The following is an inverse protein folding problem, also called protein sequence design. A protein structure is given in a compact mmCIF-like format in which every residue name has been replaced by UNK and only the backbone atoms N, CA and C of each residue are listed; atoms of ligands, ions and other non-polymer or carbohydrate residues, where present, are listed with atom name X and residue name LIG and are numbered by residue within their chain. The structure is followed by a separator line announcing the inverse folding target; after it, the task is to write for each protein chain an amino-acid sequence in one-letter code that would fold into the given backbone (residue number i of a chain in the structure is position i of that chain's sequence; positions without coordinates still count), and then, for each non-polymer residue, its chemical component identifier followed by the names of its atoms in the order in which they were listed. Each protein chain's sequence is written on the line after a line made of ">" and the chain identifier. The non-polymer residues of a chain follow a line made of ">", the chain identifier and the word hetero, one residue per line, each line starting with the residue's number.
data_IF_605499488253
#
_entry.id   IF_605499488253
#
_cell.length_a   1.000
_cell.length_b   1.000
_cell.length_c   1.000
_cell.angle_alpha   90.00
_cell.angle_beta   90.00
_cell.angle_gamma   90.00
#
_symmetry.space_group_name_H-M   'P 1'
#
loop_
_entity.id
_entity.type
_entity.pdbx_description
1 polymer ?
#
# COMPACT_ATOMS: atom_id res chain seq x y z
N UNK A 1 -7.61 -16.18 -3.15
CA UNK A 1 -9.10 -15.33 -3.45
C UNK A 1 -9.20 -14.37 -4.28
N UNK A 2 -9.90 -14.98 -5.06
CA UNK A 2 -9.93 -13.30 -6.15
C UNK A 2 -11.84 -13.32 -6.24
N UNK A 3 -12.43 -12.30 -7.38
CA UNK A 3 -13.81 -12.15 -7.40
C UNK A 3 -14.47 -13.18 -7.60
N UNK A 4 -13.96 -14.31 -7.91
CA UNK A 4 -14.63 -15.80 -8.46
C UNK A 4 -15.36 -16.32 -7.11
N UNK A 5 -14.51 -16.21 -6.05
CA UNK A 5 -14.66 -16.86 -4.33
C UNK A 5 -16.23 -16.50 -4.18
N UNK A 6 -16.80 -17.70 -4.39
CA UNK A 6 -18.26 -18.13 -3.93
C UNK A 6 -18.94 -17.56 -2.29
N UNK A 7 -18.04 -17.41 -1.70
CA UNK A 7 -18.40 -17.24 -0.35
C UNK A 7 -17.79 -15.63 0.35
N UNK A 8 -17.60 -15.02 -0.69
CA UNK A 8 -17.36 -13.40 -0.86
C UNK A 8 -17.65 -12.60 0.19
N UNK A 9 -19.27 -12.99 0.29
CA UNK A 9 -20.30 -11.99 1.26
C UNK A 9 -20.22 -12.36 2.60
N UNK A 10 -19.80 -13.88 2.70
CA UNK A 10 -19.90 -14.40 4.29
C UNK A 10 -18.74 -14.05 4.70
N UNK A 11 -17.55 -13.77 3.98
CA UNK A 11 -16.13 -13.39 4.29
C UNK A 11 -16.09 -11.53 4.54
N UNK A 12 -16.88 -11.00 3.54
CA UNK A 12 -17.25 -9.44 4.03
C UNK A 12 -17.77 -9.57 5.19
N UNK A 13 -19.13 -10.25 5.68
CA UNK A 13 -19.65 -10.26 6.71
C UNK A 13 -19.16 -10.49 8.28
N UNK A 14 -17.83 -11.15 7.99
CA UNK A 14 -17.04 -11.70 8.68
C UNK A 14 -16.02 -10.64 9.17
N UNK A 15 -15.41 -10.14 7.84
CA UNK A 15 -14.57 -9.20 8.20
C UNK A 15 -15.18 -8.03 9.07
N UNK A 16 -16.84 -7.56 8.51
CA UNK A 16 -17.16 -6.04 9.01
C UNK A 16 -17.60 -6.67 10.87
N UNK A 17 -17.78 -7.77 11.26
CA UNK A 17 -17.66 -7.95 12.71
C UNK A 17 -16.75 -8.25 13.70
N UNK A 18 -15.59 -8.42 12.97
CA UNK A 18 -14.49 -8.25 14.06
C UNK A 18 -13.16 -7.33 13.29
N UNK A 19 -13.89 -6.01 12.75
CA UNK A 19 -12.86 -5.09 12.06
C UNK A 19 -13.62 -3.81 12.02
N UNK A 20 -14.46 -3.47 13.00
CA UNK A 20 -15.25 -1.90 13.22
C UNK A 20 -14.35 -0.81 12.01
N UNK A 21 -15.02 -0.24 11.28
CA UNK A 21 -14.72 1.14 10.83
C UNK A 21 -15.97 1.78 10.79
N UNK A 22 -15.81 2.92 10.88
CA UNK A 22 -16.84 4.02 10.41
C UNK A 22 -17.50 3.51 9.12
N UNK A 23 -16.91 3.41 8.68
CA UNK A 23 -17.69 2.87 7.00
C UNK A 23 -17.28 2.23 5.85
N UNK A 24 -17.98 1.03 5.22
CA UNK A 24 -17.19 0.56 3.90
C UNK A 24 -17.61 1.17 2.91
N UNK A 25 -17.03 0.31 1.67
CA UNK A 25 -17.61 1.11 0.84
C UNK A 25 -17.97 2.16 0.21
N UNK A 26 -16.66 3.01 0.29
CA UNK A 26 -16.35 4.31 -0.27
C UNK A 26 -16.66 4.30 -1.48
N UNK A 27 -17.40 5.95 -1.90
CA UNK A 27 -17.64 5.93 -3.12
C UNK A 27 -18.56 4.99 -3.48
N UNK A 28 -19.85 4.29 -3.42
CA UNK A 28 -20.48 3.41 -3.65
C UNK A 28 -19.99 1.90 -4.14
N UNK A 29 -18.46 1.78 -3.60
CA UNK A 29 -17.68 0.47 -4.26
C UNK A 29 -18.30 -0.70 -3.07
N UNK A 30 -18.18 -1.87 -3.69
CA UNK A 30 -18.31 -3.31 -2.80
C UNK A 30 -16.87 -3.09 -2.38
N UNK A 31 -17.37 -4.23 -0.86
CA UNK A 31 -15.53 -4.50 -0.14
C UNK A 31 -15.69 -3.64 0.94
N UNK A 32 -14.39 -3.97 1.40
CA UNK A 32 -14.12 -2.95 2.82
C UNK A 32 -13.43 -1.75 2.16
N UNK A 33 -13.54 -1.28 0.97
CA UNK A 33 -12.78 0.18 0.93
C UNK A 33 -13.33 0.89 1.57
N UNK A 34 -12.10 1.90 2.07
CA UNK A 34 -12.32 3.70 3.14
C UNK A 34 -11.16 4.05 3.19
N UNK A 35 -11.70 5.52 3.33
CA UNK A 35 -10.56 6.35 3.87
C UNK A 35 -11.01 7.27 4.74
N UNK A 36 -10.11 7.78 5.67
CA UNK A 36 -10.24 8.29 7.10
C UNK A 36 -9.18 9.77 7.11
N UNK A 37 -8.93 10.75 7.81
CA UNK A 37 -7.96 11.59 7.97
C UNK A 37 -7.95 11.53 9.43
N UNK A 38 -7.28 11.67 9.75
CA UNK A 38 -5.88 11.38 10.51
C UNK A 38 -5.02 12.37 11.26
N UNK A 39 -5.56 13.84 11.65
CA UNK A 39 -4.70 15.17 11.70
C UNK A 39 -4.34 15.78 10.81
N UNK A 40 -3.13 15.82 9.83
CA UNK A 40 -3.01 16.32 8.40
C UNK A 40 -2.72 15.19 7.24
N UNK A 41 -3.39 14.33 7.91
CA UNK A 41 -2.58 12.92 7.03
C UNK A 41 -4.25 12.06 6.49
N UNK A 42 -4.56 11.89 5.60
CA UNK A 42 -5.27 11.03 5.02
C UNK A 42 -4.63 9.21 4.05
N UNK A 43 -5.81 8.75 5.14
CA UNK A 43 -5.50 6.84 4.73
C UNK A 43 -6.57 6.86 3.79
N UNK A 44 -5.88 6.15 2.68
CA UNK A 44 -7.00 5.28 1.66
C UNK A 44 -7.02 3.27 1.76
N UNK A 45 -7.94 2.99 2.52
CA UNK A 45 -7.81 1.31 2.58
C UNK A 45 -8.57 1.12 2.02
N UNK A 46 -7.88 0.17 0.69
CA UNK A 46 -7.83 -0.51 -0.87
C UNK A 46 -8.55 -1.95 -0.25
N UNK A 47 -9.42 -2.25 -1.15
CA UNK A 47 -9.44 -4.02 -1.11
C UNK A 47 -8.95 -4.40 -2.01
N UNK A 48 -8.13 -5.22 -1.99
CA UNK A 48 -7.42 -6.04 -2.53
C UNK A 48 -7.52 -7.88 -3.22
N UNK A 49 -9.35 -7.70 -2.93
CA UNK A 49 -9.62 -9.12 -2.91
C UNK A 49 -10.87 -9.27 -4.09
N UNK A 50 -11.69 -8.14 -3.15
CA UNK A 50 -13.15 -8.14 -4.10
C UNK A 50 -13.48 -7.82 -5.27
N UNK A 51 -12.43 -7.02 -6.19
CA UNK A 51 -12.60 -6.96 -7.43
C UNK A 51 -11.47 -7.83 -8.43
N UNK A 52 -10.64 -8.55 -7.33
CA UNK A 52 -9.44 -9.40 -8.12
C UNK A 52 -9.41 -10.23 -9.47
N UNK A 53 -9.09 -9.72 -9.90
CA UNK A 53 -8.71 -10.88 -11.22
C UNK A 53 -8.29 -12.04 -11.13
N UNK A 54 -7.84 -13.01 -12.23
CA UNK A 54 -7.11 -14.35 -12.17
C UNK A 54 -5.74 -12.88 -12.46
N UNK A 55 -4.71 -13.54 -12.24
CA UNK A 55 -3.51 -12.80 -12.45
C UNK A 55 -3.12 -13.07 -13.92
N UNK A 56 -2.75 -11.62 -14.75
CA UNK A 56 -2.93 -11.11 -16.21
C UNK A 56 -2.29 -10.08 -16.45
N UNK A 57 -1.70 -9.32 -16.92
CA UNK A 57 -1.04 -8.03 -17.26
C UNK A 57 -2.42 -7.22 -17.30
N UNK A 58 -3.33 -7.18 -18.19
CA UNK A 58 -4.45 -6.64 -18.20
C UNK A 58 -5.57 -7.44 -17.08
N UNK A 59 -5.07 -7.45 -16.01
CA UNK A 59 -5.91 -7.66 -15.14
C UNK A 59 -6.42 -6.63 -13.97
N UNK A 60 -6.63 -6.64 -12.81
CA UNK A 60 -7.30 -6.07 -12.29
C UNK A 60 -7.17 -6.34 -10.88
N UNK A 61 -6.66 -5.77 -9.55
CA UNK A 61 -6.53 -5.75 -8.22
C UNK A 61 -7.32 -5.52 -7.68
N UNK A 62 -7.54 -4.17 -7.72
CA UNK A 62 -8.75 -2.97 -7.33
C UNK A 62 -10.18 -2.49 -8.09
N UNK A 63 -10.27 -3.13 -9.04
CA UNK A 63 -11.33 -3.29 -10.40
C UNK A 63 -11.64 -1.75 -10.92
N UNK A 64 -12.36 -1.54 -11.85
CA UNK A 64 -13.09 0.34 -12.01
C UNK A 64 -13.59 0.95 -11.16
N UNK A 65 -14.49 0.45 -10.62
CA UNK A 65 -14.94 1.38 -10.04
C UNK A 65 -14.56 1.68 -8.01
N UNK A 66 -13.42 0.82 -7.79
CA UNK A 66 -12.95 1.09 -6.51
C UNK A 66 -11.64 1.90 -7.22
N UNK A 67 -10.77 1.52 -8.61
CA UNK A 67 -10.05 2.65 -8.99
C UNK A 67 -10.78 3.91 -9.30
N UNK A 68 -11.65 4.14 -9.78
CA UNK A 68 -11.92 5.54 -10.27
C UNK A 68 -12.14 6.33 -8.47
N UNK A 69 -12.71 5.52 -8.05
CA UNK A 69 -13.02 6.57 -6.54
C UNK A 69 -11.84 6.94 -6.21
N UNK A 70 -11.03 5.94 -5.99
CA UNK A 70 -9.46 5.84 -5.48
C UNK A 70 -8.90 7.55 -6.15
N UNK A 71 -8.63 7.28 -7.24
CA UNK A 71 -8.43 8.76 -8.06
C UNK A 71 -8.71 9.95 -7.89
N UNK A 72 -9.93 10.12 -7.99
CA UNK A 72 -10.77 11.12 -7.38
C UNK A 72 -10.55 11.08 -6.02
N UNK A 73 -10.96 10.50 -5.27
CA UNK A 73 -10.67 10.79 -3.51
C UNK A 73 -8.91 11.30 -3.46
N UNK A 74 -8.16 10.72 -4.59
CA UNK A 74 -6.79 10.96 -3.76
C UNK A 74 -6.28 12.55 -4.67
N UNK A 75 -6.97 12.63 -5.83
CA UNK A 75 -6.98 13.90 -5.97
C UNK A 75 -7.04 15.37 -5.66
N UNK A 76 -8.34 14.94 -4.70
CA UNK A 76 -9.07 15.99 -3.99
C UNK A 76 -8.89 16.37 -2.66
N UNK A 77 -7.35 15.00 -2.43
CA UNK A 77 -6.50 15.12 -0.86
C UNK A 77 -5.97 16.64 -0.78
N UNK A 78 -6.33 16.91 0.22
CA UNK A 78 -5.15 18.27 0.78
C UNK A 78 -4.23 17.75 1.85
N UNK A 79 -4.29 16.62 2.30
CA UNK A 79 -3.22 16.12 2.94
C UNK A 79 -2.06 16.23 3.10
N UNK A 80 -1.29 16.21 3.98
CA UNK A 80 0.47 16.25 3.80
C UNK A 80 0.76 14.87 3.58
N UNK A 81 -0.09 13.96 4.16
CA UNK A 81 0.53 12.85 3.15
C UNK A 81 -0.78 11.97 3.19
N UNK A 82 -0.43 11.35 1.91
CA UNK A 82 -1.40 10.35 1.49
C UNK A 82 -1.04 8.89 1.76
N UNK A 83 -1.89 8.71 2.89
CA UNK A 83 -1.22 6.77 3.09
C UNK A 83 -2.29 6.11 2.44
N UNK A 84 -1.70 5.09 1.70
CA UNK A 84 -2.62 3.93 0.24
C UNK A 84 -2.07 2.84 1.13
N UNK A 85 -3.29 2.50 1.46
CA UNK A 85 -3.22 1.00 2.62
C UNK A 85 -3.43 -0.32 1.62
N UNK A 86 -2.73 -1.30 1.03
CA UNK A 86 -3.17 -2.49 0.30
C UNK A 86 -2.04 -3.42 0.55
N UNK A 87 -2.80 -4.74 0.59
CA UNK A 87 -2.44 -6.00 0.75
C UNK A 87 -1.05 -6.61 0.29
N UNK A 88 -0.66 -6.55 -0.97
CA UNK A 88 0.55 -6.39 -1.84
C UNK A 88 1.27 -5.70 -2.17
N UNK A 89 2.59 -5.65 -2.41
CA UNK A 89 3.23 -4.82 -2.43
C UNK A 89 2.98 -4.13 -4.23
N UNK A 90 3.43 -2.85 -4.29
CA UNK A 90 2.46 -1.73 -5.31
C UNK A 90 3.65 -1.27 -6.34
N UNK A 91 5.00 -0.91 -5.83
CA UNK A 91 5.77 -0.11 -6.91
C UNK A 91 6.85 -1.60 -6.99
N UNK A 92 6.88 -2.88 -5.69
CA UNK A 92 7.74 -3.84 -6.51
C UNK A 92 7.94 -4.19 -8.10
N UNK A 93 8.93 -4.51 -9.02
CA UNK A 93 8.91 -5.24 -10.08
C UNK A 93 9.23 -6.36 -10.28
N UNK A 94 9.13 -7.17 -9.17
CA UNK A 94 9.26 -8.81 -8.88
C UNK A 94 7.46 -9.49 -8.99
N UNK A 95 7.53 -9.48 -10.49
CA UNK A 95 6.21 -10.24 -10.64
C UNK A 95 6.19 -11.80 -10.13
N UNK A 96 6.15 -12.13 -8.88
CA UNK A 96 6.35 -13.23 -7.74
C UNK A 96 5.03 -13.05 -7.52
N UNK A 97 4.47 -13.87 -6.73
CA UNK A 97 3.26 -14.22 -5.89
C UNK A 97 1.63 -13.09 -6.48
N UNK A 98 1.57 -12.41 -5.35
CA UNK A 98 -0.08 -11.23 -5.88
C UNK A 98 0.05 -10.14 -5.70
N UNK A 99 1.76 -9.64 -6.23
CA UNK A 99 2.43 -8.42 -6.02
C UNK A 99 1.57 -7.49 -7.69
N UNK A 100 1.19 -6.11 -7.64
CA UNK A 100 1.09 -5.47 -8.57
C UNK A 100 1.43 -5.70 -9.73
N UNK A 101 3.15 -6.15 -9.76
CA UNK A 101 3.75 -6.19 -11.06
C UNK A 101 3.09 -7.06 -11.79
N UNK A 102 1.96 -7.88 -11.15
CA UNK A 102 1.63 -9.27 -11.87
C UNK A 102 0.18 -8.48 -12.49
N UNK A 103 -0.01 -7.20 -12.53
CA UNK A 103 -1.48 -6.22 -12.97
C UNK A 103 -0.29 -4.91 -13.93
N UNK A 104 0.34 -5.26 -14.44
CA UNK A 104 1.24 -4.17 -14.63
C UNK A 104 -0.02 -3.23 -15.70
N UNK A 105 -0.66 -2.85 -16.38
CA UNK A 105 -1.38 -1.84 -16.76
C UNK A 105 -2.44 -1.23 -15.74
N UNK A 106 -2.84 -1.81 -14.69
CA UNK A 106 -3.37 -1.11 -13.57
C UNK A 106 -2.66 -0.23 -12.66
N UNK A 107 -1.25 -1.02 -12.32
CA UNK A 107 -0.48 -0.03 -11.81
C UNK A 107 0.27 1.51 -12.32
N UNK A 108 0.41 0.72 -13.51
CA UNK A 108 0.99 2.11 -14.69
C UNK A 108 -0.32 2.89 -14.99
N UNK A 109 -1.42 2.74 -14.71
CA UNK A 109 -2.51 3.68 -14.70
C UNK A 109 -2.45 4.51 -13.77
N UNK A 110 -2.39 3.88 -12.18
CA UNK A 110 -2.18 4.58 -11.15
C UNK A 110 -0.98 5.25 -10.74
N UNK A 111 0.27 5.29 -11.49
CA UNK A 111 1.06 5.57 -11.25
C UNK A 111 1.36 6.81 -12.30
N UNK A 112 0.88 6.62 -13.48
CA UNK A 112 0.69 8.07 -14.81
C UNK A 112 -0.51 8.82 -14.20
N UNK A 113 -1.15 8.50 -12.96
CA UNK A 113 -2.59 9.12 -12.59
C UNK A 113 -1.83 10.64 -11.56
N UNK A 114 -1.40 9.35 -10.49
CA UNK A 114 -0.23 10.28 -10.07
C UNK A 114 0.36 11.74 -10.29
N UNK A 115 0.89 10.78 -11.60
CA UNK A 115 2.24 12.41 -12.14
C UNK A 115 1.54 13.20 -12.99
N UNK A 116 0.63 12.83 -13.32
CA UNK A 116 0.29 13.99 -14.58
C UNK A 116 -0.86 14.93 -13.64
N UNK A 117 -1.40 14.63 -12.47
CA UNK A 117 -2.13 15.63 -11.40
C UNK A 117 -1.09 16.15 -10.62
N UNK A 118 -0.18 15.77 -10.53
CA UNK A 118 1.00 16.41 -9.81
C UNK A 118 1.10 16.14 -7.98
N UNK A 119 0.36 14.77 -7.68
CA UNK A 119 0.13 14.27 -6.60
C UNK A 119 0.95 14.26 -5.56
N UNK A 120 1.70 14.96 -4.94
CA UNK A 120 3.15 14.59 -3.78
C UNK A 120 2.12 14.02 -2.12
N UNK A 121 3.50 13.00 -2.17
CA UNK A 121 3.96 12.39 -0.54
C UNK A 121 2.68 11.64 -0.46
N UNK A 122 2.68 10.32 -1.50
CA UNK A 122 1.80 9.68 -1.77
C UNK A 122 2.34 7.86 -1.14
N UNK A 123 2.28 7.63 -0.49
CA UNK A 123 3.26 6.13 0.53
C UNK A 123 2.01 4.95 0.58
N UNK A 124 2.77 4.14 0.06
CA UNK A 124 2.12 2.89 -0.13
C UNK A 124 2.45 2.03 1.30
N UNK A 125 1.39 1.62 1.97
CA UNK A 125 1.58 0.57 3.41
C UNK A 125 1.16 -0.77 2.71
N UNK A 126 2.33 -1.55 2.54
CA UNK A 126 1.87 -2.99 1.84
C UNK A 126 1.87 -3.61 2.87
N UNK A 127 2.41 -5.53 2.75
CA UNK A 127 2.54 -6.65 3.35
C UNK A 127 2.63 -7.65 2.48
N UNK A 128 2.09 -8.79 3.28
CA UNK A 128 1.92 -10.30 3.20
C UNK A 128 3.42 -10.78 2.17
N UNK A 129 4.18 -10.08 2.47
CA UNK A 129 5.79 -10.87 1.66
C UNK A 129 6.66 -11.58 2.32
N UNK A 130 6.20 -11.24 3.69
CA UNK A 130 7.09 -12.28 4.98
C UNK A 130 8.47 -11.49 4.80
N UNK A 131 8.33 -10.40 4.32
CA UNK A 131 9.57 -9.87 4.76
C UNK A 131 9.24 -8.26 4.90
N UNK A 132 10.14 -7.35 4.76
CA UNK A 132 9.82 -5.56 5.12
C UNK A 132 10.77 -4.96 3.84
N UNK A 133 10.70 -3.92 3.79
CA UNK A 133 11.61 -3.49 2.42
C UNK A 133 10.59 -2.35 2.20
N UNK A 134 11.38 -1.15 1.76
CA UNK A 134 11.35 0.30 1.39
C UNK A 134 11.30 0.32 0.09
N UNK A 135 10.47 0.54 -0.67
CA UNK A 135 10.62 0.41 -2.51
C UNK A 135 10.99 2.73 -2.52
N UNK A 136 11.27 2.99 -3.75
CA UNK A 136 11.22 4.26 -3.79
C UNK A 136 11.09 5.10 -5.40
N UNK A 137 10.16 4.81 -6.26
CA UNK A 137 10.36 5.60 -7.63
C UNK A 137 9.71 7.04 -7.14
N UNK A 138 10.86 8.10 -8.60
CA UNK A 138 10.99 9.51 -8.48
C UNK A 138 10.07 8.81 -9.97
N UNK A 139 9.34 10.17 -9.91
CA UNK A 139 8.64 10.12 -11.35
C UNK A 139 9.00 11.17 -12.19
N UNK A 140 8.46 11.54 -13.45
CA UNK A 140 8.99 12.68 -14.36
C UNK A 140 9.08 13.86 -14.12
N UNK A 141 7.82 14.01 -13.35
CA UNK A 141 7.85 15.19 -12.77
C UNK A 141 8.73 15.82 -11.62
N UNK A 142 9.62 14.85 -11.13
CA UNK A 142 10.19 14.81 -9.75
C UNK A 142 9.63 14.45 -8.44
N UNK A 143 8.27 13.80 -8.64
CA UNK A 143 8.02 13.91 -7.12
C UNK A 143 8.31 12.09 -6.69
N UNK A 144 8.17 11.99 -5.74
CA UNK A 144 8.16 10.57 -5.00
C UNK A 144 7.36 9.52 -4.28
N UNK A 145 6.99 8.74 -5.34
CA UNK A 145 6.24 7.80 -4.74
C UNK A 145 6.67 6.50 -3.81
N UNK A 146 6.74 6.22 -2.65
CA UNK A 146 7.00 5.35 -1.73
C UNK A 146 5.93 4.11 -1.41
N UNK A 147 6.62 2.75 -1.54
CA UNK A 147 6.07 1.90 -1.13
C UNK A 147 7.08 1.13 0.00
N UNK A 148 6.19 0.84 1.56
CA UNK A 148 6.39 0.67 2.73
C UNK A 148 6.06 -0.84 2.86
N UNK A 149 6.69 -2.05 2.67
CA UNK A 149 6.50 -3.35 3.08
C UNK A 149 6.78 -3.10 4.34
N UNK A 150 5.74 -3.64 5.30
CA UNK A 150 5.91 -4.38 6.48
C UNK A 150 5.66 -5.65 6.56
N UNK A 151 6.26 -6.45 6.82
CA UNK A 151 5.72 -7.94 6.93
C UNK A 151 7.16 -8.57 7.50
N UNK A 152 6.94 -9.71 8.46
CA UNK A 152 5.79 -10.81 8.98
C UNK A 152 5.58 -10.09 10.71
N UNK A 153 4.33 -9.36 11.47
CA UNK A 153 4.30 -9.55 12.77
C UNK A 153 4.85 -11.00 13.13
N UNK A 154 3.77 -12.02 12.64
CA UNK A 154 3.65 -12.89 13.68
C UNK A 154 4.13 -14.48 13.08
N UNK A 155 4.04 -14.00 11.71
CA UNK A 155 4.42 -15.35 10.49
C UNK A 155 6.03 -15.63 10.25
N UNK A 156 6.20 -16.85 9.63
CA UNK A 156 7.20 -16.78 9.05
C UNK A 156 7.87 -15.74 8.22
N UNK A 157 9.41 -15.52 8.54
CA UNK A 157 9.94 -14.31 7.51
C UNK A 157 10.66 -15.25 6.47
N UNK A 158 11.22 -14.92 5.63
CA UNK A 158 11.63 -15.05 4.59
C UNK A 158 12.85 -14.01 3.89
N UNK A 159 13.76 -14.53 3.67
CA UNK A 159 15.07 -14.02 2.97
C UNK A 159 14.94 -13.83 1.16
N UNK A 160 14.32 -12.67 0.80
CA UNK A 160 13.91 -11.89 -0.90
C UNK A 160 14.93 -10.63 -1.28
N UNK A 161 16.55 -11.12 -0.27
CA UNK A 161 17.66 -10.34 -1.22
C UNK A 161 17.61 -10.85 -2.47
N UNK A 162 17.36 -11.67 -2.92
CA UNK A 162 17.93 -12.28 -4.01
C UNK A 162 16.99 -12.00 -5.41
N UNK A 163 15.77 -11.48 -4.60
CA UNK A 163 14.62 -10.86 -5.80
C UNK A 163 15.02 -9.74 -6.49
N UNK A 164 14.88 -9.56 -7.69
CA UNK A 164 15.07 -8.37 -8.41
C UNK A 164 13.58 -7.35 -8.12
N UNK A 165 14.09 -5.84 -7.43
CA UNK A 165 13.08 -5.14 -7.25
C UNK A 165 14.32 -3.92 -7.47
N UNK A 166 13.93 -3.69 -8.45
CA UNK A 166 14.94 -1.85 -8.96
C UNK A 166 14.44 -0.72 -8.35
N UNK A 167 13.59 -0.41 -7.34
CA UNK A 167 12.84 0.29 -6.85
C UNK A 167 13.41 0.30 -5.15
N UNK A 168 13.80 -0.99 -4.73
CA UNK A 168 14.23 -1.38 -3.44
C UNK A 168 15.39 -0.20 -3.17
N UNK A 169 15.25 0.60 -1.89
CA UNK A 169 16.07 1.33 -1.57
C UNK A 169 17.50 0.35 -0.74
N UNK A 170 18.26 0.71 -1.06
CA UNK A 170 19.61 0.28 -0.58
C UNK A 170 19.46 -0.19 0.46
N UNK A 171 19.68 -1.05 1.07
CA UNK A 171 20.26 -2.01 3.03
C UNK A 171 18.45 -1.57 3.30
N UNK A 172 17.33 -1.50 2.84
CA UNK A 172 16.52 -1.85 3.46
C UNK A 172 15.24 -2.81 3.81
N UNK A 173 16.05 -3.79 3.33
CA UNK A 173 15.66 -5.81 3.27
C UNK A 173 15.97 -6.16 4.66
N UNK A 174 14.72 -6.23 5.16
CA UNK A 174 14.61 -6.99 6.85
C UNK A 174 13.50 -8.09 6.71
N UNK A 175 14.37 -9.41 6.80
CA UNK A 175 14.27 -10.85 7.36
C UNK A 175 13.80 -11.41 8.51
N UNK A 176 13.43 -10.32 9.79
CA UNK A 176 13.15 -11.25 11.01
C UNK A 176 11.27 -10.40 11.00
N UNK A 177 11.11 -11.06 12.01
CA UNK A 177 9.56 -9.88 12.54
C UNK A 177 9.75 -8.95 13.11
N UNK A 178 9.22 -7.93 12.58
CA UNK A 178 9.10 -6.57 12.90
C UNK A 178 8.02 -5.87 12.71
N UNK A 179 7.73 -4.93 12.89
CA UNK A 179 6.52 -3.59 12.79
C UNK A 179 6.99 -2.10 12.11
N UNK A 180 6.54 -1.91 11.44
CA UNK A 180 7.28 -0.30 10.80
C UNK A 180 6.40 0.83 11.65
N UNK A 181 6.59 1.60 12.57
CA UNK A 181 6.62 2.76 13.11
C UNK A 181 6.53 4.01 12.32
N UNK A 182 5.63 4.66 11.94
CA UNK A 182 5.62 5.85 11.18
C UNK A 182 5.63 7.19 12.18
N UNK A 183 6.67 8.23 12.05
CA UNK A 183 6.94 9.50 12.65
C UNK A 183 6.18 10.71 11.93
N UNK A 184 5.58 11.58 12.04
CA UNK A 184 5.18 12.80 11.08
C UNK A 184 5.69 14.18 12.22
N UNK A 185 6.91 15.02 11.55
CA UNK A 185 7.41 15.87 12.64
C UNK A 185 6.90 16.99 11.77
N UNK A 186 7.51 18.14 12.70
CA UNK A 186 7.43 19.35 12.08
C UNK A 186 6.16 20.59 11.79
N UNK A 187 6.11 22.09 11.12
CA UNK A 187 5.11 22.57 10.99
C UNK A 187 4.59 22.36 9.38
N UNK A 188 2.64 22.38 9.83
CA UNK A 188 1.83 22.06 8.89
C UNK A 188 2.49 21.83 7.42
N UNK A 189 3.35 22.82 7.04
CA UNK A 189 3.81 22.87 5.58
C UNK A 189 5.27 22.41 5.41
N UNK A 190 5.46 21.71 6.51
CA UNK A 190 6.91 21.20 6.57
C UNK A 190 7.09 19.96 7.06
N UNK A 191 5.98 19.10 7.11
CA UNK A 191 5.59 17.92 7.34
C UNK A 191 6.90 17.35 7.19
N UNK A 192 8.35 15.71 8.12
CA UNK A 192 8.82 15.22 7.75
C UNK A 192 8.12 13.64 8.26
N UNK A 193 8.64 13.09 6.95
CA UNK A 193 7.98 11.75 7.49
C UNK A 193 9.30 10.87 7.93
N UNK A 194 9.34 9.87 9.18
CA UNK A 194 10.12 8.87 9.43
C UNK A 194 9.58 7.87 9.54
N UNK A 195 9.84 6.57 9.16
CA UNK A 195 9.62 5.01 9.86
C UNK A 195 11.02 4.23 10.47
N UNK A 196 10.42 4.21 11.20
CA UNK A 196 11.44 2.81 12.52
C UNK A 196 11.08 1.62 12.47
N UNK A 197 11.92 0.80 11.94
CA UNK A 197 11.21 -1.02 12.00
C UNK A 197 11.90 -1.29 13.27
N UNK A 198 11.12 -1.93 13.83
CA UNK A 198 10.96 -2.67 15.02
C UNK A 198 11.09 -4.20 15.37
N UNK A 199 12.02 -5.10 15.75
CA UNK A 199 12.07 -6.34 15.90
C UNK A 199 10.75 -6.79 17.12
N UNK A 200 10.81 -8.21 17.35
CA UNK A 200 9.88 -8.47 18.31
C UNK A 200 10.63 -8.34 19.65
N UNK A 201 12.11 -7.92 19.78
CA UNK A 201 12.65 -7.63 21.24
C UNK A 201 12.61 -5.89 21.45
N UNK A 202 12.34 -5.41 20.26
CA UNK A 202 12.05 -3.48 20.22
C UNK A 202 12.74 -2.93 19.89
N UNK A 203 13.79 -3.65 19.39
CA UNK A 203 15.30 -3.01 18.95
C UNK A 203 15.10 -2.48 17.34
N UNK A 204 15.89 -1.35 16.85
CA UNK A 204 15.78 -0.55 16.05
C UNK A 204 16.44 -1.95 14.89
N UNK A 205 15.87 -2.22 13.90
CA UNK A 205 16.56 -3.11 12.94
C UNK A 205 16.65 -2.41 11.96
N UNK A 206 15.73 -1.50 10.95
CA UNK A 206 16.37 -0.27 10.20
C UNK A 206 15.74 0.89 10.30
N UNK A 207 15.76 1.92 10.13
CA UNK A 207 15.17 3.50 9.84
C UNK A 207 15.41 4.09 8.41
N UNK A 208 14.52 4.99 8.19
CA UNK A 208 14.21 5.88 6.95
C UNK A 208 13.35 7.16 7.49
N UNK A 209 13.95 8.08 6.85
CA UNK A 209 13.49 9.71 6.60
C UNK A 209 13.79 9.89 5.08
N UNK A 210 12.22 10.56 5.00
CA UNK A 210 11.26 10.23 3.82
C UNK A 210 11.84 11.89 3.04
#
# INVERSE_FOLDING_TARGET
>A
ADWTYPLKHHALEAFTDFWPSESYGAGHTEGITNSFVWNDCQFFMLDNRWYKTVQREDGTILGDQQKYWFKEALLASKAAYKFVAVGGQFLSDFAGFENFANYKEEREEIIQFIEENDIKNVVFLTGDRHHSEISKMVTKSGNVIYDVTSSAITSTTYDHSQEQNTFRVPGSMISVRNIAIFSIDGKKNERKLHVVFKNTLGEEVYKYNF
#
